data_IF_254960398729
#
_entry.id   IF_254960398729
#
_cell.length_a   1.000
_cell.length_b   1.000
_cell.length_c   1.000
_cell.angle_alpha   90.00
_cell.angle_beta   90.00
_cell.angle_gamma   90.00
#
_symmetry.space_group_name_H-M   'P 1'
#
loop_
_entity.id
_entity.type
_entity.pdbx_description
1 polymer ?
#
# COMPACT_ATOMS: atom_id res chain seq x y z
N UNK A 1 30.31 1.98 6.44
CA UNK A 1 29.50 2.90 6.87
C UNK A 1 27.95 1.71 6.60
N UNK A 2 27.87 1.51 7.39
CA UNK A 2 26.02 1.17 7.18
C UNK A 2 24.50 1.31 7.87
N UNK A 3 23.44 0.66 7.49
CA UNK A 3 22.75 1.21 8.28
C UNK A 3 22.79 -0.15 9.72
N UNK A 4 22.73 0.11 10.93
CA UNK A 4 22.15 -0.11 12.13
C UNK A 4 21.03 -1.27 12.73
N UNK A 5 19.91 -0.51 12.17
CA UNK A 5 18.88 -0.60 12.45
C UNK A 5 17.67 -0.13 11.68
N UNK A 6 16.80 -1.32 10.45
CA UNK A 6 15.41 -0.89 10.14
C UNK A 6 14.16 -0.25 10.92
N UNK A 7 13.58 0.11 11.13
CA UNK A 7 12.30 -0.15 11.75
C UNK A 7 10.97 0.52 10.89
N UNK A 8 10.73 -0.71 10.12
CA UNK A 8 9.44 0.18 10.05
C UNK A 8 8.01 0.40 11.01
N UNK A 9 7.17 1.50 10.75
CA UNK A 9 5.89 1.46 11.70
C UNK A 9 4.86 2.26 11.14
N UNK A 10 3.70 1.65 11.03
CA UNK A 10 2.81 2.57 10.17
C UNK A 10 2.04 2.59 11.23
N UNK A 11 1.38 4.26 11.36
CA UNK A 11 0.70 4.56 11.84
C UNK A 11 -0.69 5.53 11.30
N UNK A 12 -1.94 5.39 12.03
CA UNK A 12 -2.74 5.83 11.61
C UNK A 12 -3.18 7.36 12.62
N UNK A 13 -2.74 8.27 11.67
CA UNK A 13 -3.30 9.56 11.88
C UNK A 13 -4.61 10.22 11.98
N UNK A 14 -5.21 10.67 13.39
CA UNK A 14 -6.50 10.64 13.19
C UNK A 14 -6.50 12.28 14.56
N UNK A 15 -7.65 13.13 13.64
CA UNK A 15 -7.72 14.83 14.48
C UNK A 15 -8.02 14.93 15.75
N UNK A 16 -8.38 13.32 16.79
CA UNK A 16 -8.77 13.62 18.05
C UNK A 16 -9.05 12.30 18.52
N UNK A 17 -8.60 12.12 19.73
CA UNK A 17 -8.67 10.81 21.00
C UNK A 17 -10.27 10.10 21.11
N UNK A 18 -11.17 10.83 20.29
CA UNK A 18 -12.58 10.52 20.29
C UNK A 18 -12.66 9.39 19.02
N UNK A 19 -12.04 10.03 17.75
CA UNK A 19 -11.98 9.39 16.41
C UNK A 19 -10.82 8.11 16.44
N UNK A 20 -9.64 8.50 17.45
CA UNK A 20 -8.58 7.35 17.36
C UNK A 20 -9.73 5.94 18.64
N UNK A 21 -10.08 6.51 19.26
CA UNK A 21 -10.92 5.06 20.23
C UNK A 21 -12.15 4.68 19.45
N UNK A 22 -12.84 5.36 18.39
CA UNK A 22 -13.88 4.85 17.23
C UNK A 22 -13.33 4.06 16.49
N UNK A 23 -12.44 4.63 15.73
CA UNK A 23 -11.83 4.36 14.48
C UNK A 23 -10.95 2.45 15.29
N UNK A 24 -10.21 2.28 16.56
CA UNK A 24 -9.85 1.21 17.29
C UNK A 24 -10.70 0.01 16.89
N UNK A 25 -11.79 0.69 17.90
CA UNK A 25 -12.95 -0.33 18.31
C UNK A 25 -13.66 -0.78 16.81
N UNK A 26 -13.75 -0.09 16.12
CA UNK A 26 -14.28 0.09 14.75
C UNK A 26 -13.56 -1.38 13.84
N UNK A 27 -12.12 -1.15 13.77
CA UNK A 27 -11.34 -2.21 13.18
C UNK A 27 -11.49 -3.39 14.23
N UNK A 28 -11.15 -3.83 15.42
CA UNK A 28 -11.42 -4.71 16.36
C UNK A 28 -12.53 -5.43 16.38
N UNK A 29 -13.77 -4.38 16.09
CA UNK A 29 -15.05 -5.32 15.85
C UNK A 29 -15.09 -6.28 14.40
N UNK A 30 -14.53 -5.34 13.37
CA UNK A 30 -14.67 -5.57 12.23
C UNK A 30 -13.74 -6.69 12.01
N UNK A 31 -12.27 -6.89 12.59
CA UNK A 31 -11.82 -8.04 12.89
C UNK A 31 -12.55 -9.38 13.17
N UNK A 32 -13.26 -8.74 14.30
CA UNK A 32 -14.03 -9.53 15.19
C UNK A 32 -15.27 -10.97 14.57
N UNK A 33 -15.69 -9.44 13.44
CA UNK A 33 -16.79 -10.33 12.42
C UNK A 33 -16.30 -10.71 11.44
N UNK A 34 -14.99 -10.36 11.35
CA UNK A 34 -14.66 -11.45 10.04
C UNK A 34 -13.77 -12.80 10.77
N UNK A 35 -13.81 -13.11 11.44
CA UNK A 35 -12.91 -14.04 12.31
C UNK A 35 -14.25 -15.06 12.19
N UNK A 36 -15.50 -14.91 12.91
CA UNK A 36 -16.07 -15.31 13.31
C UNK A 36 -17.70 -15.80 11.95
N UNK A 37 -17.47 -17.19 11.76
CA UNK A 37 -18.16 -17.69 10.57
C UNK A 37 -19.39 -17.27 9.98
N UNK A 38 -19.87 -17.27 11.42
CA UNK A 38 -21.91 -16.59 11.05
C UNK A 38 -21.84 -15.28 10.36
N UNK A 39 -21.22 -14.39 10.98
CA UNK A 39 -20.84 -12.47 10.34
C UNK A 39 -19.88 -13.03 9.42
N UNK A 40 -18.99 -13.70 9.29
CA UNK A 40 -18.22 -13.49 7.74
C UNK A 40 -19.15 -13.75 6.33
N UNK A 41 -20.07 -14.63 6.48
CA UNK A 41 -21.14 -15.26 5.67
C UNK A 41 -21.60 -14.44 4.84
N UNK A 42 -22.16 -12.76 6.08
CA UNK A 42 -22.81 -12.33 5.53
C UNK A 42 -22.33 -11.33 5.46
N UNK A 43 -20.94 -10.87 5.90
CA UNK A 43 -20.31 -10.01 5.72
C UNK A 43 -19.59 -10.21 4.08
N UNK A 44 -19.35 -11.05 3.70
CA UNK A 44 -19.11 -11.51 2.33
C UNK A 44 -19.82 -11.15 1.20
N UNK A 45 -21.06 -10.96 1.49
CA UNK A 45 -22.18 -11.08 0.42
C UNK A 45 -22.30 -9.73 0.45
N UNK A 46 -22.78 -8.95 1.37
CA UNK A 46 -23.53 -7.38 1.58
C UNK A 46 -22.15 -6.26 2.15
N UNK A 47 -21.34 -6.78 2.79
CA UNK A 47 -20.47 -5.36 2.93
C UNK A 47 -19.26 -5.92 2.35
N UNK A 48 -18.36 -6.55 2.06
CA UNK A 48 -16.79 -6.83 1.76
C UNK A 48 -17.42 -6.49 -0.17
N UNK A 49 -16.33 -5.65 -0.61
CA UNK A 49 -16.62 -5.76 -1.77
C UNK A 49 -16.14 -7.19 -2.68
N UNK A 50 -17.23 -7.50 -3.98
CA UNK A 50 -16.60 -8.58 -4.52
C UNK A 50 -15.65 -8.78 -5.52
N UNK A 51 -14.84 -9.60 -5.81
CA UNK A 51 -13.93 -9.82 -6.64
C UNK A 51 -13.71 -8.63 -7.98
N UNK A 52 -13.02 -7.79 -7.92
CA UNK A 52 -13.37 -7.26 -9.15
C UNK A 52 -14.01 -5.87 -9.03
N UNK A 53 -14.41 -5.38 -7.92
CA UNK A 53 -15.09 -4.19 -7.63
C UNK A 53 -13.90 -3.49 -6.76
N UNK A 54 -12.83 -3.12 -7.79
CA UNK A 54 -12.23 -2.22 -6.92
C UNK A 54 -12.67 -0.99 -6.76
N UNK A 55 -11.66 0.00 -6.43
CA UNK A 55 -11.98 1.62 -6.60
C UNK A 55 -12.73 2.09 -7.97
N UNK A 56 -13.28 3.26 -8.29
CA UNK A 56 -13.78 3.69 -9.24
C UNK A 56 -12.30 4.43 -10.33
N UNK A 57 -12.61 4.66 -11.33
CA UNK A 57 -11.25 5.11 -11.95
C UNK A 57 -11.14 6.35 -11.59
N UNK A 58 -12.15 7.25 -11.15
CA UNK A 58 -12.11 8.92 -10.82
C UNK A 58 -11.33 8.25 -9.57
N UNK A 59 -11.57 7.89 -8.51
CA UNK A 59 -10.45 7.36 -7.19
C UNK A 59 -9.84 7.34 -7.43
N UNK A 60 -8.94 6.31 -8.16
CA UNK A 60 -8.02 5.88 -8.47
C UNK A 60 -6.86 6.83 -8.81
N UNK A 61 -7.94 8.03 -10.01
CA UNK A 61 -6.27 8.83 -10.37
C UNK A 61 -6.41 10.62 -10.16
N UNK A 62 -7.50 10.59 -9.43
CA UNK A 62 -7.55 12.02 -8.58
C UNK A 62 -7.75 12.17 -7.21
N UNK A 63 -8.64 10.90 -6.59
CA UNK A 63 -8.62 10.91 -4.92
C UNK A 63 -7.74 10.67 -4.02
N UNK A 64 -7.09 9.57 -4.30
CA UNK A 64 -6.11 8.85 -3.72
C UNK A 64 -4.90 9.61 -4.53
N UNK A 65 -4.26 9.66 -3.01
CA UNK A 65 -2.28 9.91 -3.32
C UNK A 65 -1.71 9.61 -2.41
N UNK A 66 -0.52 8.86 -2.61
CA UNK A 66 0.23 8.62 -1.45
C UNK A 66 1.24 9.63 -1.05
N UNK A 67 1.73 10.35 0.13
CA UNK A 67 2.52 10.93 0.59
C UNK A 67 3.80 9.58 1.71
N UNK A 68 4.60 9.15 1.50
CA UNK A 68 5.64 9.03 2.05
C UNK A 68 6.63 9.76 2.52
N UNK A 69 6.95 9.78 3.94
CA UNK A 69 8.19 10.69 4.63
C UNK A 69 9.21 9.45 5.26
N UNK A 70 10.18 9.56 4.77
CA UNK A 70 11.35 8.89 5.44
C UNK A 70 12.38 9.76 5.98
N UNK A 71 13.00 9.48 7.54
CA UNK A 71 13.74 9.96 8.36
C UNK A 71 15.34 9.11 8.87
N UNK A 72 16.59 9.02 8.43
CA UNK A 72 17.60 8.74 8.31
C UNK A 72 18.29 9.52 9.39
N UNK A 73 18.68 8.62 10.57
CA UNK A 73 19.24 8.84 12.20
C UNK A 73 21.14 8.28 12.08
N UNK A 74 21.90 9.60 11.94
CA UNK A 74 23.26 9.22 12.25
C UNK A 74 23.18 8.64 13.50
N UNK A 75 24.64 7.72 13.68
CA UNK A 75 24.94 7.02 14.79
C UNK A 75 25.00 8.00 15.93
N UNK A 76 25.47 9.02 15.93
CA UNK A 76 25.36 10.25 17.16
C UNK A 76 24.38 11.17 17.12
N UNK A 77 23.02 10.66 16.58
CA UNK A 77 21.79 11.40 16.95
C UNK A 77 22.44 12.90 16.24
N UNK A 78 22.67 13.45 15.78
CA UNK A 78 23.43 14.94 15.45
C UNK A 78 22.90 15.52 13.50
N UNK A 79 22.86 14.11 12.86
CA UNK A 79 22.92 13.90 11.56
C UNK A 79 21.71 13.17 11.44
N UNK A 80 20.51 13.99 10.75
CA UNK A 80 19.56 13.66 10.33
C UNK A 80 19.01 14.27 8.90
N UNK A 81 18.97 13.00 8.01
CA UNK A 81 18.21 13.21 6.77
C UNK A 81 16.82 13.03 6.68
N UNK A 82 16.18 13.80 5.90
CA UNK A 82 14.33 13.29 5.52
C UNK A 82 13.99 13.46 4.09
N UNK A 83 13.64 12.63 3.66
CA UNK A 83 13.23 12.68 2.18
C UNK A 83 11.76 12.34 2.61
N UNK A 84 11.18 12.78 1.43
CA UNK A 84 9.78 12.74 0.74
C UNK A 84 9.34 12.34 -0.50
N UNK A 85 8.26 11.59 -0.48
CA UNK A 85 8.10 11.63 -1.80
C UNK A 85 6.17 11.34 -1.74
N UNK A 86 5.61 12.22 -3.36
CA UNK A 86 4.92 12.49 -3.56
C UNK A 86 3.71 11.52 -4.63
N UNK A 87 3.16 10.85 -4.56
CA UNK A 87 2.57 9.96 -5.49
C UNK A 87 1.33 10.97 -5.50
N UNK A 88 0.18 11.51 -6.57
CA UNK A 88 -0.52 12.25 -7.17
C UNK A 88 -1.53 11.15 -7.35
N UNK A 89 -1.60 10.31 -7.55
CA UNK A 89 -2.01 9.38 -8.20
C UNK A 89 -2.82 7.92 -7.26
N UNK A 90 -3.44 6.44 -7.25
CA UNK A 90 -3.21 5.48 -6.50
C UNK A 90 -1.98 4.77 -6.53
N UNK A 91 -1.15 4.43 -5.82
CA UNK A 91 -0.07 3.90 -5.76
C UNK A 91 -0.27 2.51 -5.98
N UNK A 92 -1.23 1.81 -5.62
CA UNK A 92 -2.06 0.23 -4.94
C UNK A 92 -2.16 -0.48 -6.22
N UNK A 93 -3.45 -0.24 -6.71
CA UNK A 93 -4.01 -0.57 -8.44
C UNK A 93 -3.39 -0.16 -9.55
N UNK A 94 -3.47 1.17 -9.78
CA UNK A 94 -2.68 2.12 -10.54
C UNK A 94 -1.07 1.98 -11.03
N UNK A 95 -0.47 2.30 -10.28
CA UNK A 95 0.72 2.02 -10.23
C UNK A 95 1.34 0.97 -10.41
N UNK A 96 1.04 0.15 -9.94
CA UNK A 96 1.65 -1.52 -9.78
C UNK A 96 1.35 -1.80 -11.34
N UNK A 97 -0.22 -1.93 -11.72
CA UNK A 97 -0.69 -2.56 -13.20
C UNK A 97 0.66 -1.41 -14.07
N UNK A 98 0.74 -0.25 -13.91
CA UNK A 98 1.94 0.86 -14.94
C UNK A 98 3.22 -0.18 -14.87
N UNK A 99 3.44 -0.56 -13.27
CA UNK A 99 4.75 -1.09 -13.50
C UNK A 99 5.29 -1.97 -13.76
N UNK A 100 4.10 -3.23 -13.99
CA UNK A 100 3.87 -4.68 -14.15
C UNK A 100 3.44 -4.40 -16.14
N UNK A 101 3.05 -3.42 -17.07
CA UNK A 101 3.16 -3.08 -18.19
C UNK A 101 4.31 -3.09 -18.58
N UNK A 102 5.08 -1.82 -18.14
CA UNK A 102 6.40 -1.52 -18.16
C UNK A 102 7.53 -2.39 -18.13
N UNK A 103 7.52 -3.01 -17.10
CA UNK A 103 8.45 -4.23 -16.98
C UNK A 103 8.12 -5.03 -18.34
N UNK A 104 7.14 -5.91 -18.76
CA UNK A 104 6.46 -6.50 -19.43
C UNK A 104 7.11 -5.94 -20.88
N UNK A 105 7.09 -4.71 -21.23
CA UNK A 105 7.23 -3.98 -22.42
C UNK A 105 9.06 -3.85 -22.57
N UNK A 106 10.09 -3.89 -21.45
CA UNK A 106 11.19 -4.20 -21.24
C UNK A 106 11.55 -4.88 -21.52
N UNK A 107 10.86 -6.44 -20.60
CA UNK A 107 11.41 -7.54 -21.40
C UNK A 107 10.76 -8.25 -22.79
N UNK A 108 9.77 -7.55 -22.86
CA UNK A 108 9.62 -7.69 -24.92
C UNK A 108 10.59 -7.30 -25.64
N UNK A 109 10.96 -6.24 -26.06
CA UNK A 109 11.80 -5.45 -26.21
C UNK A 109 13.91 -5.53 -26.09
N UNK A 110 13.70 -6.35 -24.73
CA UNK A 110 15.10 -7.22 -24.58
C UNK A 110 15.04 -8.50 -24.97
N UNK A 111 13.80 -9.18 -25.55
CA UNK A 111 14.10 -10.63 -25.99
C UNK A 111 15.15 -11.25 -26.18
N UNK A 112 16.29 -10.55 -27.30
CA UNK A 112 17.67 -10.73 -27.42
C UNK A 112 18.39 -11.21 -27.07
N UNK A 113 18.36 -10.54 -25.39
CA UNK A 113 19.34 -10.23 -24.44
C UNK A 113 18.76 -11.22 -23.23
N UNK A 114 17.54 -12.18 -23.27
CA UNK A 114 17.26 -13.21 -22.33
C UNK A 114 17.41 -14.65 -22.48
N UNK A 115 17.59 -15.05 -21.27
CA UNK A 115 18.57 -16.05 -21.54
C UNK A 115 17.12 -17.32 -22.62
N UNK A 116 17.64 -18.32 -22.77
CA UNK A 116 16.68 -19.09 -23.61
C UNK A 116 15.59 -19.60 -23.29
N UNK A 117 15.63 -20.14 -21.94
CA UNK A 117 14.39 -20.54 -21.36
C UNK A 117 13.44 -19.72 -21.11
N UNK A 118 13.53 -18.73 -21.14
CA UNK A 118 12.43 -17.48 -21.00
C UNK A 118 11.91 -16.73 -22.78
N UNK A 119 12.36 -17.78 -23.11
CA UNK A 119 11.87 -17.22 -25.29
C UNK A 119 10.55 -17.96 -25.35
N UNK A 120 10.80 -19.22 -24.44
CA UNK A 120 9.62 -20.08 -24.67
C UNK A 120 8.13 -19.33 -24.95
#
# INVERSE_FOLDING_TARGET
GGITRLRYSEMQVVPNFRAAFTSYFGLAMFGMMLYNPLTNSFMSRYVLPRSGQGPSRDDLERKNYLYITGEGIGKTGQNRVQAAMYFAKDVGCLETARMLIEAGLCLAQDTDKLSPIVRQ
#
